data_IF_208931807545
#
_entry.id   IF_208931807545
#
_cell.length_a   1.000
_cell.length_b   1.000
_cell.length_c   1.000
_cell.angle_alpha   90.00
_cell.angle_beta   90.00
_cell.angle_gamma   90.00
#
_symmetry.space_group_name_H-M   'P 1'
#
loop_
_entity.id
_entity.type
_entity.pdbx_description
1 polymer ?
#
# COMPACT_ATOMS: atom_id res chain seq x y z
N UNK A 1 -7.92 17.53 5.69
CA UNK A 1 -8.58 16.10 5.02
C UNK A 1 -9.94 15.57 5.68
N UNK A 2 -10.51 15.50 4.75
CA UNK A 2 -11.88 14.93 4.66
C UNK A 2 -11.69 13.51 5.59
N UNK A 3 -12.18 13.04 6.88
CA UNK A 3 -11.93 12.05 7.83
C UNK A 3 -12.72 10.74 6.89
N UNK A 4 -11.43 9.95 6.83
CA UNK A 4 -11.66 8.85 6.23
C UNK A 4 -11.95 8.04 7.01
N UNK A 5 -12.84 7.44 7.13
CA UNK A 5 -12.61 6.09 7.92
C UNK A 5 -11.37 5.00 8.47
N UNK A 6 -10.97 4.14 9.23
CA UNK A 6 -10.30 3.66 9.49
C UNK A 6 -10.65 2.40 9.06
N UNK A 7 -11.32 1.77 8.89
CA UNK A 7 -11.73 0.88 7.90
C UNK A 7 -11.57 1.17 5.99
N UNK A 8 -12.15 2.30 5.55
CA UNK A 8 -11.82 2.73 4.72
C UNK A 8 -10.26 3.07 4.56
N UNK A 9 -9.53 3.37 5.10
CA UNK A 9 -8.03 3.30 5.21
C UNK A 9 -7.57 1.91 5.08
N UNK A 10 -8.28 0.93 5.82
CA UNK A 10 -7.30 -0.64 5.71
C UNK A 10 -7.81 -1.24 4.20
N UNK A 11 -9.11 -0.92 4.29
CA UNK A 11 -9.33 -1.29 2.48
C UNK A 11 -8.25 -0.84 1.08
N UNK A 12 -7.85 0.48 1.54
CA UNK A 12 -7.27 1.20 1.04
C UNK A 12 -5.42 0.85 0.67
N UNK A 13 -4.82 0.31 1.83
CA UNK A 13 -3.74 -0.24 2.33
C UNK A 13 -3.76 -1.53 1.03
N UNK A 14 -4.55 -2.36 1.42
CA UNK A 14 -4.84 -3.37 0.84
C UNK A 14 -4.77 -3.39 -0.54
N UNK A 15 -5.70 -2.65 -1.21
CA UNK A 15 -6.21 -2.47 -2.76
C UNK A 15 -4.08 -2.15 -3.14
N UNK A 16 -3.60 -1.42 -2.72
CA UNK A 16 -2.51 -0.57 -2.69
C UNK A 16 -1.38 -1.72 -3.02
N UNK A 17 -1.35 -2.27 -1.65
CA UNK A 17 -0.19 -3.34 -1.88
C UNK A 17 -0.62 -4.40 -3.36
N UNK A 18 -2.14 -5.08 -3.21
CA UNK A 18 -2.09 -5.71 -4.17
C UNK A 18 -1.90 -5.10 -5.47
N UNK A 19 -1.80 -3.79 -5.83
CA UNK A 19 -1.79 -3.15 -7.16
C UNK A 19 -0.13 -3.44 -6.94
N UNK A 20 0.50 -2.98 -6.41
CA UNK A 20 2.18 -2.82 -6.42
C UNK A 20 2.65 -4.39 -6.60
N UNK A 21 2.04 -5.50 -5.77
CA UNK A 21 2.45 -6.81 -6.29
C UNK A 21 2.00 -7.26 -8.19
N UNK A 22 1.20 -7.06 -8.34
CA UNK A 22 0.88 -6.93 -10.17
C UNK A 22 1.81 -6.18 -10.91
N UNK A 23 1.98 -4.75 -10.37
CA UNK A 23 3.39 -4.46 -10.67
C UNK A 23 4.57 -4.81 -10.78
N UNK A 24 4.80 -5.04 -9.69
CA UNK A 24 5.85 -5.76 -9.42
C UNK A 24 6.11 -7.42 -10.16
N UNK A 25 5.07 -8.35 -10.14
CA UNK A 25 5.22 -9.50 -11.45
C UNK A 25 5.53 -9.03 -12.55
N UNK A 26 4.42 -7.87 -13.45
CA UNK A 26 4.70 -7.79 -14.75
C UNK A 26 6.54 -7.02 -15.12
N UNK A 27 6.86 -6.41 -13.95
CA UNK A 27 8.01 -6.04 -14.09
C UNK A 27 9.25 -7.01 -14.31
N UNK A 28 9.12 -8.14 -13.75
CA UNK A 28 9.59 -9.79 -13.51
C UNK A 28 9.39 -10.49 -14.97
N UNK A 29 8.75 -10.32 -16.05
CA UNK A 29 8.34 -10.31 -17.76
C UNK A 29 8.93 -9.58 -18.33
N UNK A 30 10.49 -10.62 -18.69
CA UNK A 30 11.36 -9.80 -19.93
C UNK A 30 11.08 -9.14 -21.03
N UNK A 31 9.49 -9.78 -21.29
CA UNK A 31 8.70 -8.91 -22.41
C UNK A 31 8.42 -7.58 -22.39
N UNK A 32 7.97 -7.29 -20.86
CA UNK A 32 7.08 -6.06 -20.55
C UNK A 32 8.36 -4.59 -21.03
N UNK A 33 7.98 -3.34 -21.36
CA UNK A 33 8.36 -2.64 -21.53
C UNK A 33 8.25 -1.62 -20.30
N UNK A 34 9.22 -1.86 -19.15
CA UNK A 34 9.19 -1.23 -17.82
C UNK A 34 8.68 0.29 -17.77
N UNK A 35 9.20 0.74 -18.54
CA UNK A 35 9.17 2.37 -18.19
C UNK A 35 7.45 3.04 -17.29
N UNK A 36 6.37 2.46 -18.01
CA UNK A 36 5.29 3.03 -17.29
C UNK A 36 5.06 1.86 -16.02
N UNK A 37 4.90 0.49 -16.39
CA UNK A 37 5.01 0.18 -15.18
C UNK A 37 5.51 0.59 -13.50
N UNK A 38 6.85 0.75 -14.04
CA UNK A 38 8.24 1.35 -13.13
C UNK A 38 7.66 2.63 -12.61
N UNK A 39 6.62 3.85 -12.98
CA UNK A 39 6.39 5.21 -13.30
C UNK A 39 5.39 5.08 -12.21
N UNK A 40 4.88 4.13 -12.07
CA UNK A 40 3.25 3.69 -11.68
C UNK A 40 3.47 3.21 -10.37
N UNK A 41 4.50 1.78 -10.00
CA UNK A 41 5.17 1.33 -9.00
C UNK A 41 5.18 2.35 -7.79
N UNK A 42 6.18 3.12 -8.59
CA UNK A 42 6.86 4.45 -7.80
C UNK A 42 5.55 5.60 -7.34
N UNK A 43 4.66 5.77 -8.14
CA UNK A 43 3.40 5.96 -7.17
C UNK A 43 2.41 5.49 -6.56
N UNK A 44 2.85 4.09 -6.48
CA UNK A 44 1.59 3.40 -5.48
C UNK A 44 2.85 3.30 -4.38
N UNK A 45 3.93 3.71 -4.36
CA UNK A 45 4.72 3.46 -3.55
C UNK A 45 4.84 4.62 -2.36
N UNK A 46 4.50 5.67 -3.12
CA UNK A 46 3.95 7.02 -2.40
C UNK A 46 2.94 7.10 -1.74
N UNK A 47 1.72 6.95 -2.63
CA UNK A 47 0.45 6.61 -1.99
C UNK A 47 0.58 4.89 -0.98
N UNK A 48 1.28 4.49 -0.48
CA UNK A 48 1.45 3.24 0.53
C UNK A 48 2.39 4.06 1.84
N UNK A 49 3.01 5.33 1.56
CA UNK A 49 3.56 5.84 2.52
C UNK A 49 2.70 6.89 3.21
N UNK A 50 1.52 7.96 2.52
CA UNK A 50 1.03 8.76 2.78
C UNK A 50 -0.63 7.78 3.36
N UNK A 51 -0.78 6.14 3.07
CA UNK A 51 -1.90 5.63 3.72
C UNK A 51 -1.13 5.23 5.13
N UNK A 52 -0.06 4.90 5.47
CA UNK A 52 0.15 4.45 6.59
C UNK A 52 0.28 5.43 7.94
N UNK A 53 0.54 6.58 7.11
CA UNK A 53 0.83 7.80 7.75
C UNK A 53 -0.97 8.20 8.36
N UNK A 54 -1.81 7.96 7.62
CA UNK A 54 -3.08 8.25 7.86
C UNK A 54 -3.53 7.38 8.58
N UNK A 55 -3.72 6.22 8.11
CA UNK A 55 -3.60 5.22 9.33
C UNK A 55 -3.52 4.83 10.67
N UNK A 56 -1.84 5.04 10.92
CA UNK A 56 -1.60 5.57 12.22
C UNK A 56 -2.07 6.53 12.99
N UNK A 57 -2.29 7.70 12.57
CA UNK A 57 -2.88 8.57 13.21
C UNK A 57 -4.72 8.36 13.14
N UNK A 58 -5.35 7.82 12.68
CA UNK A 58 -6.70 7.04 12.86
C UNK A 58 -6.64 5.64 13.92
N UNK A 59 -5.69 5.04 13.96
CA UNK A 59 -4.86 4.30 14.96
C UNK A 59 -5.32 4.82 16.37
N UNK A 60 -4.30 5.97 16.20
CA UNK A 60 -4.52 6.75 17.58
C UNK A 60 -5.44 6.60 18.13
N UNK A 61 -6.58 7.47 17.28
CA UNK A 61 -7.93 7.75 17.25
C UNK A 61 -8.88 6.83 17.56
N UNK A 62 -8.74 5.65 17.44
CA UNK A 62 -9.63 4.41 17.15
C UNK A 62 -8.60 3.49 18.01
N UNK A 63 -9.59 2.55 19.20
CA UNK A 63 -8.79 1.52 19.69
C UNK A 63 -8.71 0.52 18.79
N UNK A 64 -9.66 0.06 18.03
CA UNK A 64 -9.78 -1.51 17.52
C UNK A 64 -9.22 -1.18 16.03
N UNK A 65 -8.30 -0.91 15.63
CA UNK A 65 -7.70 -0.86 13.94
C UNK A 65 -6.43 -1.84 14.55
N UNK A 66 -6.52 -3.09 13.94
CA UNK A 66 -4.81 -4.03 14.21
C UNK A 66 -3.96 -3.04 13.75
N UNK A 67 -3.03 -3.64 13.99
CA UNK A 67 -1.69 -2.92 13.55
C UNK A 67 -0.99 -3.12 11.99
N UNK A 68 -0.51 -1.87 11.86
CA UNK A 68 -0.58 -1.36 10.34
C UNK A 68 0.59 -2.57 9.29
N UNK A 69 1.57 -3.38 10.35
CA UNK A 69 2.31 -4.49 10.17
C UNK A 69 1.89 -5.79 10.03
N UNK A 70 0.20 -5.74 10.79
CA UNK A 70 -0.73 -7.22 9.89
C UNK A 70 -1.13 -6.81 8.79
N UNK A 71 -0.91 -5.67 8.25
CA UNK A 71 -1.93 -5.55 7.20
C UNK A 71 -0.96 -5.59 5.52
N UNK A 72 0.21 -5.52 5.59
CA UNK A 72 1.19 -5.79 4.82
C UNK A 72 2.24 -6.54 5.44
N UNK A 73 2.47 -7.54 4.11
CA UNK A 73 3.48 -8.94 5.11
C UNK A 73 4.79 -7.97 4.87
N UNK A 74 5.45 -8.35 5.96
CA UNK A 74 7.18 -7.99 6.06
C UNK A 74 7.47 -7.97 5.10
N UNK A 75 7.94 -6.67 4.45
CA UNK A 75 8.64 -6.41 2.57
C UNK A 75 10.16 -6.99 3.16
N UNK A 76 10.39 -8.45 3.00
CA UNK A 76 12.09 -9.05 3.22
C UNK A 76 12.46 -9.81 4.25
N UNK A 77 11.55 -11.09 3.89
CA UNK A 77 12.65 -11.78 4.27
C UNK A 77 12.21 -13.47 3.22
N UNK A 78 13.17 -13.68 2.34
CA UNK A 78 13.25 -14.79 1.93
C UNK A 78 14.63 -14.94 1.21
#
# INVERSE_FOLDING_TARGET
>A
MPDVSGNTLLMAIQAVQDAMKILETRLDDPEVDPLDDTEMLLAYTRAAVELRQAYEIARLNTSNLPPYETLVPPQGEA
#
